data_IF_576563329087
#
_entry.id   IF_576563329087
#
_cell.length_a   1.000
_cell.length_b   1.000
_cell.length_c   1.000
_cell.angle_alpha   90.00
_cell.angle_beta   90.00
_cell.angle_gamma   90.00
#
_symmetry.space_group_name_H-M   'P 1'
#
loop_
_entity.id
_entity.type
_entity.pdbx_description
1 polymer ?
#
# COMPACT_ATOMS: atom_id res chain seq x y z
N UNK A 1 -3.39 18.94 -22.23
CA UNK A 1 -3.65 17.64 -22.02
C UNK A 1 -5.46 17.84 -21.33
N UNK A 2 -5.59 16.77 -22.05
CA UNK A 2 -7.38 16.13 -21.28
C UNK A 2 -7.47 15.41 -20.18
N UNK A 3 -8.52 15.76 -19.49
CA UNK A 3 -8.43 14.87 -18.51
C UNK A 3 -8.18 13.13 -18.34
N UNK A 4 -9.34 13.09 -19.84
CA UNK A 4 -8.69 11.78 -20.27
C UNK A 4 -7.41 11.08 -20.19
N UNK A 5 -7.06 12.11 -20.73
CA UNK A 5 -5.32 11.66 -21.15
C UNK A 5 -4.33 12.15 -19.69
N UNK A 6 -4.50 12.73 -19.33
CA UNK A 6 -4.05 13.08 -17.65
C UNK A 6 -4.08 11.61 -17.06
N UNK A 7 -5.57 10.86 -17.04
CA UNK A 7 -6.08 10.07 -16.31
C UNK A 7 -5.02 8.69 -16.88
N UNK A 8 -5.24 8.16 -18.22
CA UNK A 8 -4.37 7.16 -18.95
C UNK A 8 -2.71 7.33 -18.49
N UNK A 9 -2.52 8.79 -18.67
CA UNK A 9 -1.07 8.75 -18.25
C UNK A 9 -0.38 8.44 -16.87
N UNK A 10 -1.63 8.91 -16.07
CA UNK A 10 -1.71 8.33 -14.15
C UNK A 10 -1.59 6.64 -14.13
N UNK A 11 -2.41 6.36 -14.74
CA UNK A 11 -2.25 4.71 -14.52
C UNK A 11 -1.17 4.35 -14.98
N UNK A 12 -0.68 4.37 -16.47
CA UNK A 12 0.49 3.80 -17.05
C UNK A 12 1.83 4.55 -15.39
N UNK A 13 1.61 5.59 -15.46
CA UNK A 13 3.49 5.97 -14.33
C UNK A 13 2.72 4.74 -12.96
N UNK A 14 1.37 4.82 -12.76
CA UNK A 14 1.35 3.63 -12.06
C UNK A 14 1.68 2.19 -11.94
N UNK A 15 1.00 1.77 -13.04
CA UNK A 15 1.92 0.51 -13.33
C UNK A 15 3.34 0.52 -13.42
N UNK A 16 4.08 1.49 -14.35
CA UNK A 16 5.57 1.51 -14.50
C UNK A 16 5.80 1.24 -12.68
N UNK A 17 5.30 1.83 -11.87
CA UNK A 17 5.87 1.75 -11.08
C UNK A 17 5.72 0.84 -9.89
N UNK A 18 4.89 0.01 -10.11
CA UNK A 18 4.71 -1.19 -9.95
C UNK A 18 5.46 -2.36 -10.31
N UNK A 19 6.28 -2.35 -11.90
CA UNK A 19 6.81 -2.96 -12.32
C UNK A 19 7.80 -2.42 -12.14
N UNK A 20 8.49 -1.57 -11.43
CA UNK A 20 9.69 -1.23 -10.61
C UNK A 20 10.18 -2.24 -9.27
N UNK A 21 8.67 -2.46 -8.79
CA UNK A 21 8.79 -2.89 -7.41
C UNK A 21 8.57 -4.65 -7.57
N UNK A 22 7.94 -5.02 -8.83
CA UNK A 22 7.65 -6.27 -8.81
C UNK A 22 8.55 -7.48 -7.85
N UNK A 23 9.78 -7.38 -7.73
CA UNK A 23 10.61 -8.13 -7.33
C UNK A 23 10.39 -8.39 -5.58
N UNK A 24 10.71 -6.80 -5.24
CA UNK A 24 10.42 -6.69 -3.80
C UNK A 24 9.04 -6.52 -3.51
N UNK A 25 8.06 -6.74 -4.21
CA UNK A 25 6.89 -7.17 -3.86
C UNK A 25 6.56 -8.44 -3.78
N UNK A 26 6.89 -9.40 -4.73
CA UNK A 26 7.03 -10.82 -4.62
C UNK A 26 7.47 -11.41 -3.37
N UNK A 27 8.93 -10.85 -2.81
CA UNK A 27 9.90 -11.09 -1.84
C UNK A 27 9.07 -10.92 -0.76
N UNK A 28 8.53 -9.65 -0.52
CA UNK A 28 7.74 -9.69 0.62
C UNK A 28 6.30 -10.47 1.13
N UNK A 29 5.50 -10.65 -0.31
CA UNK A 29 4.61 -11.65 -0.21
C UNK A 29 5.42 -13.12 0.17
N UNK A 30 6.39 -13.92 0.06
CA UNK A 30 6.97 -14.85 -0.16
C UNK A 30 7.46 -15.19 1.60
N UNK A 31 8.01 -13.69 2.05
CA UNK A 31 8.11 -13.40 3.68
C UNK A 31 7.70 -13.78 4.74
N UNK A 32 6.36 -12.90 3.80
CA UNK A 32 4.88 -12.89 5.46
C UNK A 32 4.66 -14.33 4.98
N UNK A 33 4.50 -14.99 3.62
CA UNK A 33 3.52 -16.40 3.98
C UNK A 33 4.95 -17.66 4.87
N UNK A 34 6.08 -17.52 4.47
CA UNK A 34 6.85 -18.03 5.40
C UNK A 34 6.99 -18.17 7.15
N UNK A 35 6.21 -16.88 6.91
CA UNK A 35 6.27 -16.41 8.48
C UNK A 35 4.73 -16.37 9.04
N UNK A 36 3.98 -17.14 8.91
CA UNK A 36 2.83 -17.39 8.67
C UNK A 36 2.60 -16.26 10.61
N UNK A 37 1.37 -15.50 10.97
CA UNK A 37 1.34 -14.53 12.40
C UNK A 37 -0.20 -14.30 12.87
N UNK A 38 -0.75 -14.96 13.14
CA UNK A 38 -2.20 -14.74 13.72
C UNK A 38 -2.65 -13.27 14.23
N UNK A 39 -3.79 -13.13 13.85
CA UNK A 39 -4.38 -11.63 14.48
C UNK A 39 -3.64 -10.97 15.41
N UNK A 40 -3.62 -9.77 15.49
CA UNK A 40 -2.74 -8.66 16.39
C UNK A 40 -1.23 -9.03 17.22
N UNK A 41 -0.73 -10.06 16.47
CA UNK A 41 0.56 -10.80 16.84
C UNK A 41 1.67 -11.10 15.46
N UNK A 42 0.84 -10.16 14.53
CA UNK A 42 1.94 -10.21 13.13
C UNK A 42 3.05 -9.15 13.29
N UNK A 43 4.12 -9.46 13.82
CA UNK A 43 5.37 -8.87 14.50
C UNK A 43 6.37 -8.75 13.33
N UNK A 44 6.29 -9.74 12.85
CA UNK A 44 7.31 -9.95 11.24
C UNK A 44 6.55 -9.17 10.21
N UNK A 45 5.22 -9.37 9.75
CA UNK A 45 4.79 -8.69 8.73
C UNK A 45 5.01 -7.63 8.85
N UNK A 46 4.29 -7.01 10.01
CA UNK A 46 4.46 -5.15 10.28
C UNK A 46 5.80 -4.77 9.72
N UNK A 47 7.15 -5.01 10.86
CA UNK A 47 8.27 -4.92 10.42
C UNK A 47 8.60 -4.58 9.44
N UNK A 48 8.26 -5.97 8.43
CA UNK A 48 8.65 -6.32 7.00
C UNK A 48 8.29 -5.61 6.38
N UNK A 49 6.74 -4.98 6.59
CA UNK A 49 6.00 -4.12 5.43
C UNK A 49 6.12 -2.20 5.69
N UNK A 50 6.70 -2.57 6.94
CA UNK A 50 6.94 -0.85 7.31
C UNK A 50 8.33 -0.59 7.30
N UNK A 51 9.48 -1.59 7.16
CA UNK A 51 10.61 -1.14 6.61
C UNK A 51 10.68 -0.79 5.16
N UNK A 52 9.93 -1.86 4.00
CA UNK A 52 10.01 -1.23 2.97
C UNK A 52 8.90 0.00 2.72
N UNK A 53 8.22 0.48 3.29
CA UNK A 53 8.39 1.89 3.25
C UNK A 53 9.04 2.83 3.64
N UNK A 54 9.72 2.38 4.69
CA UNK A 54 10.76 3.36 5.06
C UNK A 54 11.61 3.64 3.97
N UNK A 55 12.07 2.52 3.48
CA UNK A 55 13.36 2.51 1.96
C UNK A 55 12.83 3.22 0.76
N UNK A 56 11.03 2.71 0.93
CA UNK A 56 10.62 4.09 -0.29
C UNK A 56 10.69 5.12 0.19
N UNK A 57 11.58 6.59 1.69
CA UNK A 57 11.58 7.43 1.82
C UNK A 57 9.69 8.02 1.94
N UNK A 58 8.97 7.12 2.86
CA UNK A 58 7.74 7.05 2.77
C UNK A 58 7.63 7.23 4.29
N UNK A 59 7.11 8.42 4.93
CA UNK A 59 7.34 8.48 6.67
C UNK A 59 6.35 7.55 7.18
N UNK A 60 6.13 6.59 8.29
CA UNK A 60 5.82 5.62 8.23
C UNK A 60 5.17 5.73 10.00
N UNK A 61 3.78 5.71 10.53
CA UNK A 61 3.96 5.73 12.18
C UNK A 61 3.49 3.89 12.20
N UNK A 62 4.49 3.85 12.98
CA UNK A 62 4.13 2.12 13.64
C UNK A 62 3.08 2.13 14.90
N UNK A 63 2.97 1.44 15.43
CA UNK A 63 1.48 0.89 16.29
C UNK A 63 0.67 1.82 16.06
N UNK A 64 0.31 2.08 14.86
CA UNK A 64 -0.84 3.25 14.55
C UNK A 64 -2.28 2.60 15.48
N UNK A 65 -3.10 3.41 15.98
CA UNK A 65 -4.46 3.35 16.61
C UNK A 65 -4.37 2.48 18.10
N UNK A 66 -3.29 2.95 18.68
CA UNK A 66 -2.97 1.98 19.80
C UNK A 66 -2.69 0.11 19.34
N UNK A 67 -2.33 0.11 18.67
CA UNK A 67 -1.98 -1.70 17.97
C UNK A 67 -1.16 -1.51 17.73
N UNK A 68 -0.40 -3.05 18.21
CA UNK A 68 1.65 -2.65 18.25
C UNK A 68 1.61 -3.60 16.76
N UNK A 69 0.83 -4.09 16.24
CA UNK A 69 1.07 -4.27 14.60
C UNK A 69 0.23 -4.02 13.55
N UNK A 70 -0.24 -2.67 13.77
CA UNK A 70 -0.95 -1.85 13.30
C UNK A 70 0.07 -1.01 12.44
N UNK A 71 0.11 -0.04 11.24
CA UNK A 71 1.04 0.95 10.67
C UNK A 71 -0.10 1.79 10.19
N UNK A 72 -0.02 3.22 9.79
CA UNK A 72 -0.60 3.58 8.96
C UNK A 72 0.44 4.88 8.05
N UNK A 73 0.21 5.09 6.81
CA UNK A 73 0.96 6.12 5.84
C UNK A 73 -0.32 7.06 5.39
N UNK A 74 0.14 8.15 5.41
CA UNK A 74 -0.82 9.49 4.93
C UNK A 74 0.11 10.67 3.95
N UNK A 75 -0.64 10.43 2.81
CA UNK A 75 0.62 11.02 1.49
C UNK A 75 -0.61 12.03 1.10
N UNK A 76 0.04 13.58 0.41
CA UNK A 76 -1.22 14.75 0.05
C UNK A 76 -1.40 15.15 1.32
N UNK A 77 -2.63 16.21 0.96
CA UNK A 77 -2.61 17.03 2.20
C UNK A 77 -3.95 17.89 1.63
N UNK A 78 -4.35 17.54 0.33
CA UNK A 78 -5.77 18.57 -0.45
C UNK A 78 -6.92 17.42 -0.48
N UNK A 79 -8.28 17.52 -0.76
CA UNK A 79 -9.14 16.58 -1.56
C UNK A 79 -9.65 15.27 -0.95
N UNK A 80 -10.51 14.66 -1.60
CA UNK A 80 -10.74 13.25 -0.91
C UNK A 80 -9.67 12.25 -0.40
N UNK A 81 -9.93 11.98 0.88
CA UNK A 81 -8.86 10.50 1.14
C UNK A 81 -9.28 9.36 0.54
N UNK A 82 -8.00 8.87 0.14
CA UNK A 82 -8.66 7.29 -0.47
C UNK A 82 -7.75 6.81 0.47
N UNK A 83 -8.16 5.22 1.12
CA UNK A 83 -7.52 4.43 1.76
C UNK A 83 -7.33 3.18 0.86
N UNK A 84 -6.11 2.58 1.15
CA UNK A 84 -5.49 1.18 0.67
C UNK A 84 -4.95 0.32 1.93
N UNK A 85 -6.09 -0.71 1.86
CA UNK A 85 -5.83 -1.98 2.83
C UNK A 85 -5.30 -2.86 3.26
N UNK A 86 -3.92 -2.98 3.71
CA UNK A 86 -3.53 -4.26 3.81
C UNK A 86 -3.69 -4.91 5.22
N UNK A 87 -3.96 -6.01 4.52
CA UNK A 87 -4.47 -7.36 5.41
C UNK A 87 -3.41 -8.08 5.75
N UNK A 88 -2.26 -8.55 6.90
CA UNK A 88 -1.46 -9.51 6.64
C UNK A 88 -1.44 -10.57 7.81
N UNK A 89 -2.64 -10.33 8.34
CA UNK A 89 -2.64 -11.85 9.67
C UNK A 89 -2.72 -13.29 8.86
N UNK A 90 -2.70 -14.37 9.53
CA UNK A 90 -2.76 -15.49 9.10
C UNK A 90 -3.79 -16.58 10.12
N UNK A 91 -4.23 -17.39 9.43
CA UNK A 91 -5.04 -18.06 9.86
C UNK A 91 -4.90 -19.15 11.02
N UNK A 92 -5.50 -19.29 12.42
CA UNK A 92 -5.13 -20.58 13.02
C UNK A 92 -4.66 -21.91 12.57
N UNK A 93 -3.35 -22.16 12.44
CA UNK A 93 -3.59 -23.71 12.15
C UNK A 93 -2.77 -23.89 10.99
N UNK A 94 -3.41 -23.11 10.10
CA UNK A 94 -3.19 -23.13 8.66
C UNK A 94 -2.72 -21.63 7.70
N UNK A 95 -1.45 -21.50 8.30
CA UNK A 95 -1.32 -20.16 7.85
C UNK A 95 -1.90 -19.16 6.94
N UNK A 96 -1.06 -18.99 5.81
CA UNK A 96 -1.80 -17.89 5.12
C UNK A 96 -2.47 -18.75 3.80
N UNK A 97 -3.51 -19.64 4.05
CA UNK A 97 -4.49 -20.02 3.05
C UNK A 97 -5.50 -18.96 2.55
N UNK A 98 -5.69 -17.75 2.99
CA UNK A 98 -6.88 -17.29 2.44
C UNK A 98 -5.64 -16.33 2.20
N UNK A 99 -4.50 -16.22 2.02
CA UNK A 99 -3.81 -15.13 0.84
C UNK A 99 -3.55 -13.61 1.21
N UNK A 100 -4.03 -13.56 2.68
CA UNK A 100 -3.56 -12.11 2.73
C UNK A 100 -2.05 -11.88 3.06
N UNK A 101 -0.87 -12.53 2.55
CA UNK A 101 0.55 -12.13 2.30
C UNK A 101 0.51 -11.64 0.96
N UNK A 102 -0.69 -12.31 0.15
CA UNK A 102 -0.22 -11.46 -1.42
C UNK A 102 -1.89 -9.97 -0.95
N UNK A 103 -2.53 -9.87 -0.59
CA UNK A 103 -2.97 -8.82 -0.32
C UNK A 103 -2.16 -7.96 0.57
N UNK A 104 -1.51 -8.44 1.21
CA UNK A 104 -0.43 -7.25 2.17
C UNK A 104 0.66 -6.20 0.96
N UNK A 105 1.01 -7.42 0.27
CA UNK A 105 2.06 -7.32 -0.82
C UNK A 105 1.83 -6.43 -1.75
N UNK A 106 0.09 -6.73 -2.26
CA UNK A 106 -0.91 -6.11 -3.16
C UNK A 106 -0.80 -4.29 -3.08
N UNK A 107 -1.22 -4.35 -1.73
CA UNK A 107 -1.79 -3.16 -0.80
C UNK A 107 -0.65 -2.38 -1.00
N UNK A 108 0.42 -2.70 -0.20
CA UNK A 108 1.86 -1.95 -0.28
C UNK A 108 2.31 -1.49 -1.53
N UNK A 109 1.95 -1.98 -2.76
CA UNK A 109 2.41 -1.83 -4.25
C UNK A 109 1.58 -0.77 -4.52
N UNK A 110 0.13 -1.01 -4.42
CA UNK A 110 -0.71 0.17 -4.91
C UNK A 110 -0.68 1.43 -3.62
N UNK A 111 -0.42 1.45 -2.49
CA UNK A 111 0.12 2.47 -1.71
C UNK A 111 1.11 3.27 -2.43
N UNK A 112 2.24 2.26 -2.50
CA UNK A 112 3.43 3.17 -2.84
C UNK A 112 3.46 3.78 -4.06
N UNK A 113 2.67 3.15 -5.22
CA UNK A 113 2.61 3.87 -6.41
C UNK A 113 1.73 5.19 -6.58
N UNK A 114 1.02 5.17 -5.99
CA UNK A 114 -0.49 6.23 -5.10
C UNK A 114 0.74 7.00 -4.83
N UNK A 115 1.37 7.10 -4.08
CA UNK A 115 2.04 7.99 -3.15
C UNK A 115 2.96 8.83 -4.05
N UNK A 116 3.46 8.12 -5.13
CA UNK A 116 4.67 8.70 -6.23
C UNK A 116 3.68 9.83 -6.79
N UNK A 117 1.97 9.54 -7.09
CA UNK A 117 1.38 10.37 -7.82
C UNK A 117 0.23 11.52 -7.42
N UNK A 118 0.87 11.54 -6.05
CA UNK A 118 -0.64 11.89 -4.86
C UNK A 118 -0.73 13.32 -5.21
N UNK A 119 -0.03 14.40 -5.63
CA UNK A 119 0.15 15.52 -6.34
C UNK A 119 -0.80 15.71 -7.42
N UNK A 120 -0.15 14.48 -8.23
CA UNK A 120 -1.08 14.48 -9.70
C UNK A 120 -2.70 14.14 -9.61
N UNK A 121 -2.60 13.27 -8.15
CA UNK A 121 -3.94 12.33 -8.56
C UNK A 121 -4.95 13.45 -7.77
N UNK A 122 -4.19 14.32 -7.01
CA UNK A 122 -5.18 15.47 -6.37
C UNK A 122 -5.99 16.69 -7.56
N UNK A 123 -4.80 16.71 -7.66
CA UNK A 123 -5.39 17.64 -9.01
C UNK A 123 -6.34 17.20 -10.43
N UNK A 124 -6.46 15.81 -10.25
CA UNK A 124 -7.94 15.36 -11.00
C UNK A 124 -8.74 14.91 -10.08
N UNK A 125 -8.85 14.42 -8.72
CA UNK A 125 -9.87 14.37 -7.53
C UNK A 125 -10.63 15.54 -8.08
N UNK A 126 -10.18 17.10 -7.62
CA UNK A 126 -10.12 18.23 -7.71
C UNK A 126 -11.26 19.01 -8.69
N UNK A 127 -10.63 18.50 -9.83
CA UNK A 127 -11.43 18.67 -11.51
C UNK A 127 -12.49 17.63 -10.99
N UNK A 128 -12.43 16.24 -11.36
CA UNK A 128 -13.69 15.94 -11.04
C UNK A 128 -14.64 16.01 -10.18
N UNK A 129 -14.02 16.38 -9.07
CA UNK A 129 -15.51 17.26 -7.59
C UNK A 129 -15.86 18.28 -8.14
N UNK A 130 -14.92 19.13 -8.99
CA UNK A 130 -16.14 20.82 -9.95
C UNK A 130 -16.69 20.18 -11.07
N UNK A 131 -16.68 19.00 -11.50
CA UNK A 131 -17.47 18.23 -12.46
C UNK A 131 -18.91 17.94 -11.96
N UNK A 132 -18.94 17.75 -10.46
CA UNK A 132 -19.97 16.56 -9.98
C UNK A 132 -21.00 17.29 -9.22
#
# INVERSE_FOLDING_TARGET
MSTTQLRESLKQRACESIDKLKNDLVGISHDIHAHPEENYEEHFAHKRLTDAIGDNKLEVTRKAYDLDTAFDVAVGSKGTTVAVLCEYDALPGIGHACGHNIIAAAGLGAGLALAGLAEDCLLYTSDAADEG
#
